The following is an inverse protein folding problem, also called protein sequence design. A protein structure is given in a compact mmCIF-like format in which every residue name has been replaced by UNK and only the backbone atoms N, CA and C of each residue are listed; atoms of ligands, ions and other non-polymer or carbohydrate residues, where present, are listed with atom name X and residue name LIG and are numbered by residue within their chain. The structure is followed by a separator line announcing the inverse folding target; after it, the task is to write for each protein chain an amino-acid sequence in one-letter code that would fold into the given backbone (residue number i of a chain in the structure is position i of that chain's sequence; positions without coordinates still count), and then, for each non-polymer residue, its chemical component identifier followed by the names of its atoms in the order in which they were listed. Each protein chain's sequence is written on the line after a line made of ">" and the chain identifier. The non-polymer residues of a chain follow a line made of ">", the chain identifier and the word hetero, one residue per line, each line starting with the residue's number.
data_IF_860321793705
#
_entry.id   IF_860321793705
#
_cell.length_a   1.000
_cell.length_b   1.000
_cell.length_c   1.000
_cell.angle_alpha   90.00
_cell.angle_beta   90.00
_cell.angle_gamma   90.00
#
_symmetry.space_group_name_H-M   'P 1'
#
loop_
_entity.id
_entity.type
_entity.pdbx_description
1 polymer ?
#
# COMPACT_ATOMS: atom_id res chain seq x y z
N UNK A 1 -1.85 -32.14 9.67
CA UNK A 1 -1.02 -32.19 8.54
C UNK A 1 -1.57 -31.06 7.94
N UNK A 2 -0.70 -30.27 7.96
CA UNK A 2 -0.53 -28.63 7.03
C UNK A 2 -1.11 -29.51 5.08
N UNK A 3 -2.58 -28.43 5.12
CA UNK A 3 -3.11 -29.13 3.53
C UNK A 3 -2.09 -27.96 3.01
N UNK A 4 -1.20 -28.28 2.34
CA UNK A 4 -0.06 -27.62 1.08
C UNK A 4 -0.97 -26.71 0.10
N UNK A 5 -0.56 -25.70 0.00
CA UNK A 5 -1.44 -25.32 -1.31
C UNK A 5 -1.48 -25.61 -2.62
N UNK A 6 -3.47 -25.74 -3.30
CA UNK A 6 -3.84 -26.46 -4.53
C UNK A 6 -3.12 -25.96 -5.74
N UNK A 7 -1.77 -26.70 -6.17
CA UNK A 7 -1.28 -26.41 -7.83
C UNK A 7 -2.63 -25.79 -8.48
N UNK A 8 -3.51 -26.50 -8.53
CA UNK A 8 -4.47 -26.22 -9.59
C UNK A 8 -5.60 -25.11 -9.71
N UNK A 9 -5.16 -24.30 -8.67
CA UNK A 9 -5.53 -22.65 -8.56
C UNK A 9 -4.56 -21.75 -8.70
N UNK A 10 -4.70 -20.83 -9.70
CA UNK A 10 -3.17 -20.03 -10.54
C UNK A 10 -3.57 -18.95 -8.62
N UNK A 11 -2.30 -18.70 -8.29
CA UNK A 11 -2.84 -17.57 -7.29
C UNK A 11 -2.80 -16.10 -7.86
N UNK A 12 -3.83 -15.95 -7.75
CA UNK A 12 -4.57 -14.86 -8.52
C UNK A 12 -5.65 -15.12 -9.33
N UNK A 13 -6.43 -16.44 -9.48
CA UNK A 13 -7.90 -16.78 -9.95
C UNK A 13 -9.27 -15.92 -9.69
N UNK A 14 -9.18 -15.08 -10.85
CA UNK A 14 -10.31 -14.49 -10.89
C UNK A 14 -11.76 -14.67 -11.09
N UNK A 15 -11.49 -16.40 -11.29
CA UNK A 15 -12.57 -17.00 -11.72
C UNK A 15 -13.50 -17.19 -10.88
N UNK A 16 -13.08 -17.02 -9.61
CA UNK A 16 -14.11 -17.44 -8.15
C UNK A 16 -14.27 -16.04 -7.13
N UNK A 17 -13.31 -15.68 -7.65
CA UNK A 17 -13.04 -13.81 -6.08
C UNK A 17 -13.12 -12.92 -7.05
N UNK A 18 -14.38 -11.50 -7.24
CA UNK A 18 -13.81 -10.40 -7.81
C UNK A 18 -13.04 -9.58 -7.55
N UNK A 19 -12.26 -9.57 -6.06
CA UNK A 19 -11.42 -9.23 -5.61
C UNK A 19 -10.31 -9.87 -4.95
N UNK A 20 -9.22 -9.73 -5.98
CA UNK A 20 -7.65 -10.59 -5.52
C UNK A 20 -7.11 -10.49 -4.21
N UNK A 21 -7.48 -8.85 -3.59
CA UNK A 21 -6.82 -9.12 -2.18
C UNK A 21 -7.31 -7.51 -2.07
N UNK A 22 -6.93 -6.95 -0.51
CA UNK A 22 -6.92 -5.79 -0.19
C UNK A 22 -5.72 -5.49 0.26
N UNK A 23 -5.05 -4.29 0.01
CA UNK A 23 -3.96 -3.31 0.80
C UNK A 23 -5.35 -2.16 1.93
N UNK A 24 -4.24 -2.49 2.91
CA UNK A 24 -4.73 -1.67 3.67
C UNK A 24 -3.81 -1.25 4.76
N UNK A 25 -4.47 0.74 4.93
CA UNK A 25 -3.19 1.51 5.87
C UNK A 25 -3.77 1.41 6.91
N UNK A 26 -3.07 0.75 7.79
CA UNK A 26 -2.68 0.86 9.57
C UNK A 26 -2.22 1.94 9.98
N UNK A 27 -2.70 1.96 11.48
CA UNK A 27 -2.23 3.23 12.00
C UNK A 27 -1.12 2.03 12.80
N UNK A 28 -0.13 2.98 13.58
CA UNK A 28 0.61 2.55 14.56
C UNK A 28 0.35 1.20 15.59
N UNK A 29 -1.11 1.87 15.65
CA UNK A 29 -1.88 0.73 17.09
C UNK A 29 -2.91 -0.42 16.52
N UNK A 30 -2.57 -0.89 14.80
CA UNK A 30 -3.12 -1.66 14.28
C UNK A 30 -4.34 -1.49 14.27
N UNK A 31 -4.71 -0.40 13.83
CA UNK A 31 -6.25 -0.10 13.45
C UNK A 31 -6.44 0.53 12.15
N UNK A 32 -7.35 -0.42 11.04
CA UNK A 32 -7.68 0.10 9.75
C UNK A 32 -8.29 1.46 10.11
N UNK A 33 -7.41 2.54 8.62
CA UNK A 33 -7.73 3.94 8.26
C UNK A 33 -8.54 3.79 7.46
N UNK A 34 -7.87 3.02 6.43
CA UNK A 34 -8.15 3.02 4.89
C UNK A 34 -8.15 1.67 4.29
N UNK A 35 -8.83 1.12 3.13
CA UNK A 35 -8.90 0.41 2.54
C UNK A 35 -9.43 0.14 1.14
N UNK A 36 -8.30 -0.43 0.26
CA UNK A 36 -8.61 -0.41 -1.20
C UNK A 36 -8.79 -1.82 -2.14
N UNK A 37 -9.78 -1.99 -2.94
CA UNK A 37 -10.19 -3.26 -3.24
C UNK A 37 -9.20 -3.55 -4.47
N UNK A 38 -8.17 -4.42 -4.45
CA UNK A 38 -7.21 -4.73 -5.59
C UNK A 38 -7.78 -5.62 -6.68
N UNK A 39 -8.76 -5.21 -7.71
CA UNK A 39 -9.28 -5.70 -8.64
C UNK A 39 -8.63 -6.42 -9.78
N UNK A 40 -7.07 -5.83 -9.98
CA UNK A 40 -5.66 -6.46 -10.90
C UNK A 40 -5.29 -7.23 -10.21
N UNK A 41 -4.40 -8.53 -10.81
CA UNK A 41 -4.03 -9.44 -10.12
C UNK A 41 -2.43 -9.12 -10.41
N UNK A 42 -1.97 -8.26 -10.23
CA UNK A 42 -0.62 -7.60 -10.14
C UNK A 42 -0.58 -6.40 -8.58
N UNK A 43 0.31 -6.20 -7.77
CA UNK A 43 -0.08 -6.01 -6.55
C UNK A 43 0.97 -4.68 -7.39
N UNK A 44 0.40 -3.15 -7.27
CA UNK A 44 0.50 -1.92 -8.16
C UNK A 44 0.86 -0.76 -7.10
N UNK A 45 1.96 -0.33 -7.18
CA UNK A 45 2.23 0.85 -6.17
C UNK A 45 1.39 2.07 -6.13
N UNK A 46 0.21 2.46 -7.18
CA UNK A 46 -0.15 3.22 -6.97
C UNK A 46 -1.82 2.69 -6.10
N UNK A 47 -1.85 1.80 -5.42
CA UNK A 47 -2.95 1.35 -4.20
C UNK A 47 -2.14 1.73 -3.37
N UNK A 48 -0.62 1.93 -2.87
CA UNK A 48 -0.13 2.06 -1.57
C UNK A 48 -0.29 4.01 -2.31
N UNK A 49 -0.12 4.47 -3.12
CA UNK A 49 0.03 6.03 -3.25
C UNK A 49 -1.06 6.75 -2.61
N UNK A 50 -2.81 5.91 -3.35
CA UNK A 50 -4.10 6.32 -3.30
C UNK A 50 -4.36 6.26 -1.77
N UNK A 51 -3.58 5.44 -1.20
CA UNK A 51 -3.92 5.28 0.27
C UNK A 51 -3.47 6.51 1.38
N UNK A 52 -1.83 6.50 0.69
CA UNK A 52 -0.92 7.46 1.47
C UNK A 52 -2.01 9.28 1.23
N UNK A 53 -1.95 9.21 -0.15
CA UNK A 53 -2.93 11.03 -0.33
C UNK A 53 -3.83 11.28 0.34
N UNK A 54 -4.68 9.68 0.50
CA UNK A 54 -6.19 9.81 1.03
C UNK A 54 -5.49 10.57 2.51
N UNK A 55 -4.99 9.60 2.85
CA UNK A 55 -4.59 9.78 4.29
C UNK A 55 -4.05 11.55 4.64
N UNK A 56 -3.27 12.22 3.83
CA UNK A 56 -2.46 13.16 4.02
C UNK A 56 -3.93 14.20 3.71
N UNK A 57 -4.84 14.38 2.53
CA UNK A 57 -6.12 14.72 2.32
C UNK A 57 -6.65 15.39 3.62
N UNK A 58 -6.58 14.63 4.64
CA UNK A 58 -7.40 14.31 6.22
C UNK A 58 -6.44 14.97 7.12
N UNK A 59 -4.97 15.13 7.03
CA UNK A 59 -4.03 15.76 7.74
C UNK A 59 -3.76 16.95 7.78
N UNK A 60 -3.42 17.96 8.87
CA UNK A 60 -3.11 19.44 8.45
C UNK A 60 -1.39 19.58 7.75
N UNK A 61 -1.43 20.04 6.87
CA UNK A 61 -0.34 20.27 5.74
C UNK A 61 1.06 20.35 6.42
N UNK A 62 1.38 20.72 7.70
CA UNK A 62 2.52 21.29 8.09
C UNK A 62 3.00 19.55 9.21
N UNK A 63 2.46 18.81 9.15
CA UNK A 63 2.78 17.53 9.61
C UNK A 63 3.16 16.24 9.71
N UNK A 64 4.49 15.88 9.64
CA UNK A 64 5.64 14.88 9.43
C UNK A 64 4.76 13.76 9.42
N UNK A 65 4.76 12.86 8.65
CA UNK A 65 3.80 11.82 8.57
C UNK A 65 4.99 10.46 8.37
N UNK A 66 5.20 8.79 8.99
CA UNK A 66 6.07 8.61 9.00
C UNK A 66 5.44 7.10 8.28
N UNK A 67 5.91 6.43 7.61
CA UNK A 67 5.24 5.31 6.97
C UNK A 67 6.11 4.29 6.50
N UNK A 68 5.70 2.91 7.58
CA UNK A 68 6.44 1.72 7.09
C UNK A 68 5.71 0.86 6.21
N UNK A 69 6.54 0.28 5.58
CA UNK A 69 6.63 -0.58 4.23
C UNK A 69 7.69 -1.29 4.10
N UNK A 70 7.09 -2.62 3.70
CA UNK A 70 7.91 -4.01 3.20
C UNK A 70 9.56 -3.63 1.94
N UNK A 71 8.57 -2.75 0.85
CA UNK A 71 9.46 -1.84 0.22
C UNK A 71 9.60 -0.45 0.25
N UNK A 72 9.44 -0.08 0.50
CA UNK A 72 9.46 1.69 1.33
C UNK A 72 10.69 2.16 0.67
N UNK A 73 11.76 1.63 0.49
CA UNK A 73 12.88 2.63 -0.27
C UNK A 73 12.40 2.39 -1.75
N UNK A 74 11.71 1.37 -2.06
CA UNK A 74 11.05 1.05 -3.35
C UNK A 74 10.28 2.68 -3.99
N UNK A 75 9.26 2.74 -3.03
CA UNK A 75 8.10 3.16 -2.51
C UNK A 75 9.01 4.91 -3.18
N UNK A 76 9.59 5.20 -2.46
CA UNK A 76 10.20 6.25 -2.07
C UNK A 76 11.23 7.17 -3.23
N UNK A 77 11.53 5.73 -3.81
CA UNK A 77 12.73 6.47 -5.46
C UNK A 77 10.99 6.59 -6.14
N UNK A 78 10.42 5.35 -6.42
CA UNK A 78 9.78 5.66 -7.21
C UNK A 78 8.45 7.26 -6.79
N UNK A 79 8.57 7.78 -6.16
CA UNK A 79 8.05 8.20 -6.10
C UNK A 79 8.03 9.58 -6.35
N UNK A 80 9.55 9.82 -5.55
CA UNK A 80 10.78 10.99 -6.21
C UNK A 80 10.93 11.12 -7.87
N UNK A 81 10.98 9.96 -8.57
CA UNK A 81 11.37 10.05 -9.51
C UNK A 81 10.41 9.90 -10.72
N UNK A 82 9.07 9.75 -10.57
CA UNK A 82 7.86 10.14 -11.19
C UNK A 82 7.01 11.56 -10.54
N UNK A 83 7.03 12.28 -9.75
CA UNK A 83 6.58 12.92 -9.30
C UNK A 83 5.34 12.31 -8.24
N UNK A 84 5.42 11.51 -7.97
CA UNK A 84 3.99 11.20 -7.16
C UNK A 84 4.40 11.78 -5.80
N UNK A 85 3.17 12.24 -5.01
CA UNK A 85 2.89 12.72 -3.91
C UNK A 85 3.80 13.94 -3.41
N UNK A 86 4.12 14.63 -4.89
CA UNK A 86 5.14 15.52 -4.35
C UNK A 86 4.82 16.62 -3.52
N UNK A 87 3.36 17.23 -3.13
CA UNK A 87 2.71 18.39 -2.75
C UNK A 87 3.74 17.65 -0.92
N UNK A 88 3.72 16.62 -0.70
CA UNK A 88 3.80 15.80 0.63
C UNK A 88 5.18 15.36 0.86
N UNK A 89 6.23 15.25 0.08
CA UNK A 89 7.43 14.26 -0.05
C UNK A 89 8.24 14.82 0.90
N UNK A 90 8.33 16.15 1.04
CA UNK A 90 9.15 16.55 2.37
C UNK A 90 8.63 16.15 3.67
N UNK A 91 7.36 15.61 3.84
CA UNK A 91 6.80 15.44 4.83
C UNK A 91 6.57 14.35 4.86
N UNK A 92 6.91 13.22 4.26
CA UNK A 92 7.05 11.79 4.28
C UNK A 92 8.25 11.22 4.79
N UNK A 93 8.30 10.39 5.80
CA UNK A 93 9.24 9.59 6.44
C UNK A 93 9.09 8.17 5.73
N UNK A 94 10.29 7.63 5.11
CA UNK A 94 10.08 6.14 4.40
C UNK A 94 11.00 5.09 5.61
N UNK A 95 10.34 4.59 5.55
CA UNK A 95 10.87 3.46 6.85
C UNK A 95 10.53 1.69 6.17
N UNK A 96 11.45 0.91 6.07
CA UNK A 96 11.59 -0.42 5.66
C UNK A 96 11.41 -1.26 6.79
N UNK A 97 10.54 -2.03 6.33
CA UNK A 97 10.56 -3.05 7.48
C UNK A 97 11.18 -4.41 7.00
N UNK A 98 12.08 -4.62 8.61
CA UNK A 98 12.69 -5.47 7.53
C UNK A 98 12.40 -7.37 8.25
#
# INVERSE_FOLDING_TARGET
>A
SFKAADERCEKASTQFYDNTAFMVLLCRHDRVLWLVNMNSAREKQFYVYLLIETLLQHLPPNITVGLQYDVGCQLERSARKWGFLDRYIDHLLFAVAV
#
